data_IF_518297869804
#
_entry.id   IF_518297869804
#
_cell.length_a   1.000
_cell.length_b   1.000
_cell.length_c   1.000
_cell.angle_alpha   90.00
_cell.angle_beta   90.00
_cell.angle_gamma   90.00
#
_symmetry.space_group_name_H-M   'P 1'
#
loop_
_entity.id
_entity.type
_entity.pdbx_description
1 polymer ?
#
# COMPACT_ATOMS: atom_id res chain seq x y z
N UNK A 1 -1.89 6.14 -34.45
CA UNK A 1 -2.91 5.56 -33.96
C UNK A 1 -2.54 6.60 -32.77
N UNK A 2 -4.01 6.87 -32.51
CA UNK A 2 -4.75 7.77 -31.77
C UNK A 2 -4.83 7.18 -30.24
N UNK A 3 -3.82 7.75 -29.42
CA UNK A 3 -3.79 6.96 -28.08
C UNK A 3 -5.24 7.50 -27.34
N UNK A 4 -5.95 6.51 -26.91
CA UNK A 4 -7.32 6.92 -26.29
C UNK A 4 -6.71 7.12 -24.76
N UNK A 5 -7.47 8.02 -24.33
CA UNK A 5 -6.83 8.77 -22.73
C UNK A 5 -7.46 7.29 -22.09
N UNK A 6 -6.63 6.67 -20.96
CA UNK A 6 -7.32 5.92 -19.92
C UNK A 6 -8.45 6.46 -19.41
N UNK A 7 -8.83 5.24 -19.18
CA UNK A 7 -9.91 5.45 -17.67
C UNK A 7 -9.50 5.30 -16.26
N UNK A 8 -9.70 6.45 -15.69
CA UNK A 8 -9.57 6.32 -14.16
C UNK A 8 -9.94 6.07 -12.91
N UNK A 9 -10.39 5.47 -12.24
CA UNK A 9 -11.02 4.89 -11.11
C UNK A 9 -9.94 5.09 -10.11
N UNK A 10 -10.34 5.94 -8.94
CA UNK A 10 -10.04 5.89 -7.42
C UNK A 10 -10.90 4.94 -6.93
N UNK A 11 -10.05 4.49 -6.08
CA UNK A 11 -10.85 3.33 -4.53
C UNK A 11 -10.69 4.28 -3.74
N UNK A 12 -11.42 5.20 -2.65
CA UNK A 12 -10.88 5.86 -1.33
C UNK A 12 -11.99 4.88 -0.56
N UNK A 13 -12.00 5.77 1.25
CA UNK A 13 -12.65 5.61 2.21
C UNK A 13 -12.29 6.32 3.20
N UNK A 14 -13.15 6.45 4.05
CA UNK A 14 -12.76 7.57 5.18
C UNK A 14 -12.01 6.86 6.45
N UNK A 15 -11.72 5.74 6.67
CA UNK A 15 -11.22 4.96 7.35
C UNK A 15 -10.30 3.94 6.96
N UNK A 16 -9.35 3.57 7.93
CA UNK A 16 -8.52 2.13 8.05
C UNK A 16 -9.43 0.91 8.15
N UNK A 17 -9.17 -0.10 7.58
CA UNK A 17 -10.31 -1.72 7.39
C UNK A 17 -11.20 -1.58 6.61
N UNK A 18 -11.95 -0.94 5.92
CA UNK A 18 -13.26 -0.47 5.60
C UNK A 18 -12.84 -1.35 3.90
N UNK A 19 -12.17 -2.21 3.65
CA UNK A 19 -11.84 -3.17 2.29
C UNK A 19 -11.31 -2.36 0.84
N UNK A 20 -10.85 -1.07 1.24
CA UNK A 20 -10.60 -0.63 -0.16
C UNK A 20 -9.58 -1.08 -0.89
N UNK A 21 -8.42 -1.76 -0.69
CA UNK A 21 -7.14 -2.82 -0.97
C UNK A 21 -7.85 -3.28 -1.63
N UNK A 22 -9.03 -4.55 -0.85
CA UNK A 22 -9.65 -5.59 -1.38
C UNK A 22 -10.94 -4.88 -2.86
N UNK A 23 -11.50 -3.81 -2.72
CA UNK A 23 -12.07 -3.66 -3.88
C UNK A 23 -11.29 -2.82 -5.03
N UNK A 24 -10.43 -2.63 -4.78
CA UNK A 24 -9.45 -2.05 -5.89
C UNK A 24 -8.69 -3.16 -6.73
N UNK A 25 -8.26 -4.26 -6.03
CA UNK A 25 -7.85 -5.30 -6.31
C UNK A 25 -8.60 -6.16 -7.08
N UNK A 26 -10.21 -6.59 -6.73
CA UNK A 26 -10.73 -7.27 -7.18
C UNK A 26 -11.69 -6.47 -8.58
N UNK A 27 -11.41 -5.14 -8.81
CA UNK A 27 -12.26 -4.46 -9.81
C UNK A 27 -11.01 -4.70 -11.00
N UNK A 28 -9.39 -4.15 -10.59
CA UNK A 28 -8.57 -4.53 -11.57
C UNK A 28 -8.39 -5.94 -11.92
N UNK A 29 -8.55 -7.43 -11.36
CA UNK A 29 -8.92 -8.68 -11.86
C UNK A 29 -10.29 -9.02 -12.63
N UNK A 30 -11.07 -8.13 -12.10
CA UNK A 30 -12.01 -8.38 -13.25
C UNK A 30 -11.77 -7.68 -14.72
N UNK A 31 -10.98 -6.50 -14.70
CA UNK A 31 -10.91 -5.73 -15.75
C UNK A 31 -10.36 -6.50 -16.74
N UNK A 32 -9.57 -7.34 -15.99
CA UNK A 32 -8.25 -7.71 -16.64
C UNK A 32 -8.42 -8.94 -17.57
N UNK A 33 -9.67 -9.79 -16.44
CA UNK A 33 -10.48 -11.11 -17.48
C UNK A 33 -11.27 -10.07 -18.72
N UNK A 34 -11.52 -9.51 -18.56
CA UNK A 34 -12.49 -8.99 -19.42
C UNK A 34 -11.71 -8.15 -20.88
N UNK A 35 -10.11 -8.78 -21.05
CA UNK A 35 -9.41 -7.82 -21.77
C UNK A 35 -8.88 -7.32 -21.72
N UNK A 36 -9.19 -6.20 -20.80
CA UNK A 36 -8.15 -4.89 -20.80
C UNK A 36 -7.49 -4.74 -20.11
N UNK A 37 -6.49 -3.51 -20.94
CA UNK A 37 -5.32 -2.87 -20.07
C UNK A 37 -5.41 -2.46 -18.73
N UNK A 38 -5.12 -3.03 -17.92
CA UNK A 38 -5.26 -2.70 -16.21
C UNK A 38 -3.87 -1.88 -15.59
N UNK A 39 -3.80 -0.85 -15.15
CA UNK A 39 -3.00 -0.51 -14.08
C UNK A 39 -3.13 -0.54 -12.86
N UNK A 40 -2.92 -1.15 -11.90
CA UNK A 40 -3.08 -1.11 -10.73
C UNK A 40 -1.99 -0.43 -10.00
N UNK A 41 -2.42 0.78 -9.35
CA UNK A 41 -1.64 1.47 -8.19
C UNK A 41 -1.77 1.58 -6.66
N UNK A 42 -1.27 1.10 -6.12
CA UNK A 42 -1.89 1.10 -4.49
C UNK A 42 -1.25 2.71 -3.78
N UNK A 43 -1.92 3.28 -4.01
CA UNK A 43 -1.51 4.51 -2.86
C UNK A 43 -1.58 4.71 -1.59
N UNK A 44 -2.16 3.84 -1.45
CA UNK A 44 -1.64 3.58 0.37
C UNK A 44 -0.18 3.51 0.47
N UNK A 45 0.24 4.78 1.07
CA UNK A 45 1.72 4.66 1.07
C UNK A 45 2.20 4.49 2.84
N UNK A 46 1.29 4.24 3.56
CA UNK A 46 1.08 3.85 5.47
C UNK A 46 1.53 2.64 4.84
N UNK A 47 0.73 1.84 4.19
CA UNK A 47 0.16 0.18 4.79
C UNK A 47 -0.27 -0.21 3.06
N UNK A 48 0.83 -0.65 2.13
CA UNK A 48 0.34 -0.81 0.62
C UNK A 48 0.29 -2.76 0.57
N UNK A 49 -0.63 -2.51 0.41
CA UNK A 49 -1.47 -4.64 0.64
C UNK A 49 -1.94 -5.28 -0.74
N UNK A 50 -1.61 -4.30 -2.14
CA UNK A 50 -1.94 -4.85 -3.10
C UNK A 50 -1.17 -6.29 -3.52
N UNK A 51 -0.09 -6.13 -3.16
CA UNK A 51 0.58 -7.44 -3.99
C UNK A 51 0.86 -8.82 -2.90
N UNK A 52 0.36 -8.03 -1.57
CA UNK A 52 -0.30 -9.74 -0.86
C UNK A 52 -1.51 -10.39 -1.25
N UNK A 53 -2.12 -9.41 -1.63
CA UNK A 53 -3.85 -10.07 -2.32
C UNK A 53 -3.76 -10.64 -3.97
N UNK A 54 -3.05 -10.09 -4.46
CA UNK A 54 -2.10 -10.54 -5.57
C UNK A 54 -1.26 -11.86 -5.76
N UNK A 55 -0.70 -12.40 -4.01
CA UNK A 55 0.50 -13.43 -4.30
C UNK A 55 1.51 -12.75 -4.76
N UNK A 56 1.63 -11.31 -5.42
CA UNK A 56 2.82 -10.56 -6.08
C UNK A 56 4.20 -10.85 -5.29
N UNK A 57 5.27 -10.89 -6.00
CA UNK A 57 6.42 -9.93 -5.62
C UNK A 57 6.89 -9.14 -5.86
N UNK A 58 7.48 -8.15 -4.97
CA UNK A 58 7.66 -6.87 -5.45
C UNK A 58 9.03 -6.87 -6.11
N UNK A 59 9.12 -6.26 -6.89
CA UNK A 59 10.36 -6.19 -8.20
C UNK A 59 11.02 -4.33 -8.41
N UNK A 60 12.36 -3.85 -8.63
CA UNK A 60 13.00 -3.15 -8.57
C UNK A 60 12.41 -1.80 -7.79
N UNK A 61 12.93 -2.32 -5.86
CA UNK A 61 12.53 -1.97 -4.81
C UNK A 61 14.01 -0.84 -5.01
N UNK A 62 13.25 0.52 -4.68
CA UNK A 62 14.49 1.37 -4.29
C UNK A 62 14.66 1.64 -2.69
N UNK A 63 15.82 2.19 -2.07
CA UNK A 63 15.95 2.06 -1.35
C UNK A 63 15.44 4.02 -0.57
N UNK A 64 14.68 3.74 0.47
CA UNK A 64 13.73 5.46 0.41
C UNK A 64 14.18 5.57 2.19
N UNK A 65 15.23 6.64 2.07
CA UNK A 65 15.76 6.77 3.65
C UNK A 65 14.40 7.49 4.59
N UNK A 66 14.04 7.02 5.61
CA UNK A 66 13.06 7.26 6.45
C UNK A 66 14.21 7.53 8.06
N UNK A 67 13.78 8.45 9.10
CA UNK A 67 13.77 8.36 10.39
C UNK A 67 13.11 7.13 11.18
N UNK A 68 13.96 6.15 11.22
CA UNK A 68 13.11 5.28 12.23
C UNK A 68 13.73 5.55 13.25
N UNK A 69 13.66 5.80 14.96
CA UNK A 69 13.96 5.58 16.04
C UNK A 69 14.55 4.05 16.39
N UNK A 70 15.44 4.05 16.60
CA UNK A 70 16.04 2.55 17.22
C UNK A 70 16.28 2.77 18.88
N UNK A 71 16.16 2.07 19.57
CA UNK A 71 15.86 1.43 21.20
C UNK A 71 17.29 1.14 20.84
N UNK A 72 18.30 1.73 21.98
CA UNK A 72 18.98 1.74 22.49
C UNK A 72 19.63 0.62 24.05
N UNK A 73 19.34 -0.64 23.36
CA UNK A 73 18.77 -1.35 24.38
C UNK A 73 19.24 -1.67 25.68
N UNK A 74 20.56 -1.32 26.13
CA UNK A 74 22.00 -1.25 26.90
C UNK A 74 20.92 0.12 27.79
N UNK A 75 20.12 0.75 27.18
CA UNK A 75 19.92 2.30 27.85
C UNK A 75 18.26 2.16 28.49
N UNK A 76 17.25 1.34 27.68
CA UNK A 76 16.06 1.05 27.90
C UNK A 76 15.97 0.67 29.17
N UNK A 77 15.54 1.57 30.12
CA UNK A 77 14.62 1.19 31.36
C UNK A 77 13.40 0.88 31.30
N UNK A 78 12.91 0.18 30.19
CA UNK A 78 11.38 -0.01 30.17
C UNK A 78 10.55 0.58 30.70
N UNK A 79 10.60 1.62 30.90
CA UNK A 79 9.72 3.20 31.09
C UNK A 79 8.69 2.67 30.26
N UNK A 80 7.89 2.52 29.17
CA UNK A 80 6.90 2.34 28.28
C UNK A 80 7.12 3.72 27.22
N UNK A 81 7.42 4.93 27.65
CA UNK A 81 7.36 6.36 26.92
C UNK A 81 7.82 6.01 25.30
N UNK A 82 8.23 5.19 24.80
CA UNK A 82 8.30 5.15 23.63
C UNK A 82 7.18 4.85 23.30
N UNK A 83 6.73 3.65 23.46
CA UNK A 83 5.13 3.15 23.17
C UNK A 83 4.07 4.31 23.56
N UNK A 84 3.69 5.01 24.57
CA UNK A 84 2.95 6.16 24.09
C UNK A 84 3.36 7.23 23.23
N UNK A 85 4.45 7.50 23.01
CA UNK A 85 4.78 8.40 22.02
C UNK A 85 4.71 7.58 20.76
N UNK A 86 4.22 6.33 20.54
CA UNK A 86 4.12 5.61 19.23
C UNK A 86 2.92 6.04 18.35
N UNK A 87 2.66 7.43 17.89
CA UNK A 87 1.25 7.25 17.08
C UNK A 87 1.48 7.62 15.52
#
# INVERSE_FOLDING_TARGET
>A
MSKSKPSIICVTGGKGGTGKTLVAVNLATIFKNQGKNVLLIDGDVENPNTYLLLNGKLENQIEVPFFKPEIIEEKCSKCGLCAQNCA
#
